data_IF_391015793545
#
_entry.id   IF_391015793545
#
_cell.length_a   1.000
_cell.length_b   1.000
_cell.length_c   1.000
_cell.angle_alpha   90.00
_cell.angle_beta   90.00
_cell.angle_gamma   90.00
#
_symmetry.space_group_name_H-M   'P 1'
#
loop_
_entity.id
_entity.type
_entity.pdbx_description
1 polymer ?
#
# COMPACT_ATOMS: atom_id res chain seq x y z
N UNK A 1 -17.73 15.98 -0.63
CA UNK A 1 -18.05 14.68 -1.52
C UNK A 1 -16.38 13.48 -1.49
N UNK A 2 -16.98 12.57 -1.53
CA UNK A 2 -15.85 11.08 -1.57
C UNK A 2 -15.36 10.95 -0.70
N UNK A 3 -15.82 10.06 0.27
CA UNK A 3 -14.74 8.97 0.91
C UNK A 3 -15.53 7.47 1.21
N UNK A 4 -16.33 7.06 0.50
CA UNK A 4 -17.05 6.12 1.03
C UNK A 4 -16.20 4.38 0.94
N UNK A 5 -15.00 4.61 0.40
CA UNK A 5 -14.35 3.24 0.02
C UNK A 5 -13.01 3.25 0.47
N UNK A 6 -12.48 3.84 1.79
CA UNK A 6 -11.36 4.13 1.36
C UNK A 6 -11.25 3.78 3.50
N UNK A 7 -10.03 2.67 3.65
CA UNK A 7 -9.82 2.07 4.83
C UNK A 7 -9.89 3.16 5.94
N UNK A 8 -9.90 3.17 7.09
CA UNK A 8 -10.01 4.05 8.36
C UNK A 8 -9.12 5.11 8.30
N UNK A 9 -7.89 3.95 8.26
CA UNK A 9 -6.59 4.61 8.05
C UNK A 9 -5.75 5.59 7.22
N UNK A 10 -6.50 4.90 5.96
CA UNK A 10 -6.12 5.85 4.80
C UNK A 10 -6.67 7.11 4.88
N UNK A 11 -8.20 7.23 5.66
CA UNK A 11 -8.69 8.27 5.64
C UNK A 11 -7.76 8.97 6.70
N UNK A 12 -7.26 8.20 7.80
CA UNK A 12 -6.90 9.56 9.29
C UNK A 12 -5.39 9.98 8.16
N UNK A 13 -4.34 9.33 7.52
CA UNK A 13 -3.41 9.52 7.00
C UNK A 13 -3.63 10.40 5.24
N UNK A 14 -4.90 10.72 5.19
CA UNK A 14 -5.33 11.90 4.39
C UNK A 14 -5.60 12.81 5.09
N UNK A 15 -6.63 12.86 6.07
CA UNK A 15 -7.09 13.93 6.79
C UNK A 15 -5.39 14.86 7.57
N UNK A 16 -4.82 13.77 7.93
CA UNK A 16 -3.48 14.76 8.80
C UNK A 16 -2.81 14.94 7.57
N UNK A 17 -2.59 14.59 6.13
CA UNK A 17 -1.65 15.32 5.18
C UNK A 17 -2.59 16.78 4.84
N UNK A 18 -3.93 16.79 4.66
CA UNK A 18 -4.44 17.81 4.54
C UNK A 18 -4.34 18.67 5.72
N UNK A 19 -4.66 18.30 6.82
CA UNK A 19 -4.11 19.43 7.80
C UNK A 19 -2.94 20.28 7.90
N UNK A 20 -2.11 19.09 8.03
CA UNK A 20 -0.62 19.70 7.75
C UNK A 20 -0.02 20.31 6.42
N UNK A 21 -0.75 19.98 5.23
CA UNK A 21 -0.19 20.97 4.30
C UNK A 21 -1.05 22.48 4.09
N UNK A 22 -1.73 22.77 5.08
CA UNK A 22 -2.43 24.17 5.18
C UNK A 22 -2.27 24.87 6.32
N UNK A 23 -0.95 24.25 7.09
CA UNK A 23 -0.31 24.98 8.13
C UNK A 23 1.15 24.83 8.66
N UNK A 24 1.49 25.72 8.97
CA UNK A 24 2.88 26.09 9.35
C UNK A 24 2.96 26.19 10.77
N UNK A 25 3.60 25.03 11.83
CA UNK A 25 3.84 25.07 12.93
C UNK A 25 5.37 25.47 13.41
N UNK A 26 5.85 25.92 14.88
CA UNK A 26 7.24 25.96 15.30
C UNK A 26 7.24 25.56 16.63
N UNK A 27 8.35 25.08 17.21
CA UNK A 27 8.17 24.32 18.55
C UNK A 27 7.27 23.84 19.03
N UNK A 28 5.94 22.94 18.15
CA UNK A 28 5.24 22.41 18.89
C UNK A 28 5.88 21.22 19.56
N UNK A 29 4.56 20.85 20.65
CA UNK A 29 4.97 19.29 21.19
C UNK A 29 3.72 18.80 20.32
N UNK A 30 4.30 16.94 20.35
CA UNK A 30 3.51 16.03 19.62
C UNK A 30 1.90 16.55 20.17
N UNK A 31 1.83 16.35 21.32
CA UNK A 31 0.74 16.99 22.14
C UNK A 31 -0.51 17.90 21.74
N UNK A 32 0.24 19.13 21.43
CA UNK A 32 -0.60 20.16 20.66
C UNK A 32 -0.53 20.23 19.01
N UNK A 33 0.23 19.52 18.36
CA UNK A 33 -0.18 18.93 17.11
C UNK A 33 -1.23 18.12 16.93
N UNK A 34 -1.48 17.23 18.07
CA UNK A 34 -1.97 16.07 18.07
C UNK A 34 -4.22 16.78 18.61
N UNK A 35 -3.79 17.74 19.30
CA UNK A 35 -5.21 18.71 19.67
C UNK A 35 -5.53 20.07 18.71
N UNK A 36 -4.50 20.25 18.13
CA UNK A 36 -5.09 20.77 16.69
C UNK A 36 -5.52 20.20 15.88
N UNK A 37 -4.99 18.54 15.41
CA UNK A 37 -5.39 17.60 14.66
C UNK A 37 -7.34 17.27 14.62
N UNK A 38 -7.13 17.36 15.84
CA UNK A 38 -8.39 16.37 16.38
C UNK A 38 -9.52 17.54 16.40
N UNK A 39 -9.30 18.80 17.01
CA UNK A 39 -9.79 19.96 16.88
C UNK A 39 -10.67 20.25 15.29
N UNK A 40 -9.85 19.83 14.25
CA UNK A 40 -10.37 19.88 12.59
C UNK A 40 -10.76 18.83 12.18
N UNK A 41 -10.45 17.29 12.89
CA UNK A 41 -11.43 16.10 12.76
C UNK A 41 -11.69 15.00 14.04
N UNK A 42 -12.27 15.83 14.54
CA UNK A 42 -12.88 14.86 15.78
C UNK A 42 -13.45 13.11 16.25
N UNK A 43 -13.56 12.81 15.06
CA UNK A 43 -13.58 11.67 14.46
C UNK A 43 -11.98 10.98 14.94
N UNK A 44 -11.29 11.17 15.25
CA UNK A 44 -9.99 10.28 15.46
C UNK A 44 -9.19 11.24 16.66
N UNK A 45 -10.11 11.62 17.70
CA UNK A 45 -10.20 11.97 18.57
C UNK A 45 -9.68 10.80 19.50
N UNK A 46 -10.26 9.66 19.08
CA UNK A 46 -10.11 8.14 20.07
C UNK A 46 -8.41 7.87 20.53
N UNK A 47 -8.36 7.39 21.43
CA UNK A 47 -7.12 6.97 21.80
C UNK A 47 -6.36 6.15 20.94
N UNK A 48 -7.38 4.78 20.10
CA UNK A 48 -6.74 4.10 19.39
C UNK A 48 -5.75 4.80 18.29
N UNK A 49 -6.27 5.85 17.98
CA UNK A 49 -5.85 6.29 17.09
C UNK A 49 -4.22 7.37 17.23
N UNK A 50 -3.71 7.13 18.95
CA UNK A 50 -3.13 7.93 18.97
C UNK A 50 -1.60 7.84 18.35
N UNK A 51 -1.52 6.18 19.00
CA UNK A 51 -0.22 5.96 18.63
C UNK A 51 0.21 5.74 16.65
N UNK A 52 -1.32 5.76 15.85
CA UNK A 52 -0.52 6.04 14.42
C UNK A 52 -0.53 7.24 13.67
N UNK A 53 -1.30 8.43 14.74
CA UNK A 53 -1.32 9.83 14.79
C UNK A 53 0.30 9.71 14.72
N UNK A 54 0.80 9.39 15.51
CA UNK A 54 1.88 9.80 16.01
C UNK A 54 3.28 9.02 15.26
N UNK A 55 2.62 7.71 14.60
CA UNK A 55 4.02 7.46 13.46
C UNK A 55 4.13 8.00 12.22
N UNK A 56 3.03 8.80 12.09
CA UNK A 56 2.85 9.54 10.70
C UNK A 56 3.64 10.70 10.20
N UNK A 57 3.46 11.43 12.18
CA UNK A 57 4.25 12.40 12.30
C UNK A 57 6.01 12.22 12.29
N UNK A 58 6.62 11.40 12.83
CA UNK A 58 7.74 10.65 12.95
C UNK A 58 8.08 10.49 11.70
N UNK A 59 7.34 9.44 10.60
CA UNK A 59 7.88 9.17 9.19
C UNK A 59 7.77 10.12 8.80
N UNK A 60 7.10 11.80 8.44
CA UNK A 60 7.27 12.93 8.32
C UNK A 60 8.67 13.60 8.54
N UNK A 61 9.07 13.42 9.51
CA UNK A 61 10.64 13.83 10.38
C UNK A 61 11.52 13.15 9.65
N UNK A 62 11.12 11.86 9.64
CA UNK A 62 12.08 11.15 9.34
C UNK A 62 12.97 11.09 8.00
N UNK A 63 11.53 11.99 7.35
CA UNK A 63 11.95 11.93 5.59
C UNK A 63 12.20 13.96 5.34
N UNK A 64 12.43 14.71 6.74
CA UNK A 64 12.99 15.87 6.86
C UNK A 64 11.82 17.26 6.70
N UNK A 65 10.82 16.50 6.23
CA UNK A 65 9.80 17.48 5.99
C UNK A 65 9.24 18.11 7.33
N UNK A 66 9.50 17.29 8.73
CA UNK A 66 9.16 18.02 10.15
C UNK A 66 10.19 18.00 11.07
N UNK A 67 11.34 19.17 11.36
CA UNK A 67 12.14 19.35 11.64
C UNK A 67 11.84 19.03 13.40
N UNK A 68 12.77 17.90 13.83
CA UNK A 68 12.68 17.60 15.07
C UNK A 68 13.69 18.30 15.97
N UNK A 69 13.74 19.01 17.33
CA UNK A 69 14.39 19.86 18.27
C UNK A 69 14.48 18.56 19.53
N UNK A 70 15.87 18.24 19.52
CA UNK A 70 15.90 17.37 20.64
C UNK A 70 16.35 17.70 21.34
N UNK A 71 16.79 19.04 21.68
CA UNK A 71 17.65 19.11 22.43
C UNK A 71 17.11 19.85 24.31
N UNK A 72 15.64 19.53 23.66
CA UNK A 72 15.15 19.65 25.39
C UNK A 72 14.34 18.73 25.79
N UNK A 73 13.79 18.33 26.69
CA UNK A 73 13.67 17.50 27.83
C UNK A 73 12.43 16.72 27.15
N UNK A 74 11.42 17.62 25.77
CA UNK A 74 10.25 17.28 25.29
C UNK A 74 10.35 17.59 23.85
N UNK A 75 10.26 16.61 22.88
CA UNK A 75 10.46 16.74 21.29
C UNK A 75 9.33 17.76 21.33
N UNK A 76 10.25 18.59 20.23
CA UNK A 76 9.57 20.31 19.62
C UNK A 76 9.24 19.57 18.37
N UNK A 77 8.26 19.75 17.46
CA UNK A 77 8.49 20.04 16.10
C UNK A 77 8.30 21.52 15.33
N UNK A 78 8.83 21.06 14.20
CA UNK A 78 8.74 22.62 13.49
C UNK A 78 8.57 22.15 12.21
N UNK A 79 7.87 23.03 11.16
CA UNK A 79 7.20 22.43 9.69
C UNK A 79 8.75 23.07 9.25
N UNK A 80 9.26 22.10 8.10
CA UNK A 80 10.13 22.51 6.87
C UNK A 80 9.68 22.25 5.87
N UNK A 81 8.69 22.37 5.19
CA UNK A 81 8.15 22.31 3.83
C UNK A 81 7.24 23.18 3.67
N UNK A 82 6.82 23.99 2.55
CA UNK A 82 5.69 24.60 1.70
C UNK A 82 4.86 23.92 1.51
N UNK A 83 4.00 24.17 1.09
CA UNK A 83 2.49 23.29 0.75
C UNK A 83 2.96 22.85 -0.63
N UNK A 84 3.62 23.40 -1.53
CA UNK A 84 3.47 22.95 -2.77
C UNK A 84 4.77 21.54 -2.38
N UNK A 85 5.44 21.52 -1.82
CA UNK A 85 6.91 20.48 -1.88
C UNK A 85 6.00 19.28 -0.88
N UNK A 86 4.83 20.05 0.29
CA UNK A 86 4.12 18.49 0.86
C UNK A 86 3.06 17.58 -0.05
N UNK A 87 2.41 18.74 -1.10
CA UNK A 87 1.83 18.26 -1.89
C UNK A 87 1.91 17.23 -2.83
N UNK A 88 3.27 17.64 -3.64
CA UNK A 88 4.31 16.58 -4.19
C UNK A 88 4.66 15.53 -3.55
N UNK A 89 5.34 15.54 -2.16
CA UNK A 89 4.98 14.48 -1.76
C UNK A 89 4.04 13.20 -1.31
N UNK A 90 3.13 14.14 -0.88
CA UNK A 90 1.90 13.22 -0.66
C UNK A 90 1.44 12.42 -2.15
N UNK A 91 1.65 13.05 -3.33
CA UNK A 91 1.19 12.41 -4.16
C UNK A 91 1.79 11.28 -5.23
N UNK A 92 3.11 11.77 -4.65
CA UNK A 92 4.62 10.47 -4.49
C UNK A 92 4.22 9.38 -4.22
N UNK A 93 3.77 9.48 -2.33
CA UNK A 93 3.67 8.52 -1.58
C UNK A 93 2.39 7.60 -1.90
N UNK A 94 1.84 8.17 -2.49
CA UNK A 94 0.38 7.31 -3.06
C UNK A 94 0.76 6.99 -4.56
N UNK A 95 1.36 7.37 -4.79
CA UNK A 95 2.26 6.49 -6.42
C UNK A 95 3.20 5.00 -5.59
N UNK A 96 3.81 5.59 -4.94
CA UNK A 96 4.93 4.34 -4.35
C UNK A 96 3.83 3.19 -3.63
N UNK A 97 3.03 3.44 -2.94
CA UNK A 97 2.04 2.67 -2.44
C UNK A 97 1.45 1.79 -3.23
N UNK A 98 0.93 2.56 -4.54
CA UNK A 98 0.45 1.60 -5.47
C UNK A 98 1.30 0.96 -6.26
N UNK A 99 2.46 1.50 -6.72
CA UNK A 99 3.62 0.44 -7.19
C UNK A 99 3.97 -0.87 -6.47
N UNK A 100 3.89 -0.47 -5.17
CA UNK A 100 4.47 -1.60 -4.05
C UNK A 100 3.50 -2.79 -3.72
N UNK A 101 2.16 -2.23 -4.37
CA UNK A 101 1.10 -2.77 -4.30
C UNK A 101 0.76 -3.77 -5.46
N UNK A 102 1.23 -3.44 -6.28
CA UNK A 102 1.56 -4.02 -7.51
C UNK A 102 2.34 -5.01 -7.73
N UNK A 103 3.33 -4.83 -7.25
CA UNK A 103 4.72 -5.81 -6.98
C UNK A 103 4.41 -6.74 -6.29
N UNK A 104 3.92 -6.54 -5.58
CA UNK A 104 3.14 -7.95 -4.01
C UNK A 104 2.43 -8.54 -5.15
N UNK A 105 1.08 -8.05 -5.79
CA UNK A 105 0.08 -8.72 -6.72
C UNK A 105 1.25 -9.64 -8.07
N UNK A 106 2.11 -8.91 -8.57
CA UNK A 106 3.04 -9.88 -9.22
C UNK A 106 3.58 -10.50 -9.02
N UNK A 107 4.16 -10.53 -7.85
CA UNK A 107 4.90 -11.68 -7.12
C UNK A 107 3.75 -13.26 -7.24
N UNK A 108 2.89 -12.74 -6.60
CA UNK A 108 1.91 -13.57 -6.15
C UNK A 108 1.57 -14.38 -7.15
N UNK A 109 1.17 -14.08 -8.66
CA UNK A 109 0.81 -14.08 -9.85
C UNK A 109 1.69 -15.08 -10.49
N UNK A 110 3.45 -14.87 -9.98
CA UNK A 110 4.40 -15.49 -10.24
C UNK A 110 4.36 -16.82 -9.71
N UNK A 111 4.38 -17.22 -8.36
CA UNK A 111 4.29 -18.28 -7.89
C UNK A 111 3.22 -19.40 -7.96
N UNK A 112 2.07 -18.77 -8.25
CA UNK A 112 0.94 -19.37 -8.44
C UNK A 112 1.06 -20.04 -9.77
N UNK A 113 1.38 -19.40 -10.82
CA UNK A 113 2.05 -19.84 -12.29
C UNK A 113 2.63 -21.26 -11.95
N UNK A 114 3.90 -20.81 -11.56
CA UNK A 114 4.67 -21.77 -11.33
C UNK A 114 4.15 -22.78 -10.22
N UNK A 115 3.30 -22.89 -9.53
CA UNK A 115 2.42 -24.18 -8.99
C UNK A 115 1.50 -24.66 -9.56
N UNK A 116 1.21 -23.81 -10.63
CA UNK A 116 0.08 -24.50 -11.87
C UNK A 116 0.91 -25.19 -12.66
N UNK A 117 2.20 -25.01 -13.37
CA UNK A 117 2.65 -25.42 -14.34
C UNK A 117 3.41 -26.62 -13.71
N UNK A 118 3.70 -26.75 -12.03
CA UNK A 118 4.31 -28.12 -11.42
C UNK A 118 3.50 -29.16 -11.45
N UNK A 119 1.71 -29.04 -11.12
CA UNK A 119 0.67 -29.57 -11.00
C UNK A 119 0.33 -29.97 -12.60
N UNK A 120 0.58 -29.16 -13.63
CA UNK A 120 0.13 -29.74 -15.05
C UNK A 120 1.19 -30.66 -15.01
N UNK A 121 2.89 -30.45 -15.06
CA UNK A 121 3.44 -31.62 -15.34
C UNK A 121 3.38 -32.88 -14.56
N UNK A 122 2.87 -32.68 -13.03
CA UNK A 122 2.37 -33.93 -12.97
C UNK A 122 1.10 -34.63 -13.75
N UNK A 123 0.11 -34.38 -13.93
CA UNK A 123 -0.91 -34.64 -15.03
C UNK A 123 -0.05 -35.13 -16.00
N UNK A 124 0.51 -34.60 -17.19
CA UNK A 124 0.79 -35.24 -18.18
C UNK A 124 1.98 -36.43 -18.09
N UNK A 125 2.88 -36.68 -16.91
CA UNK A 125 3.36 -37.33 -16.45
C UNK A 125 1.91 -38.77 -15.67
N UNK A 126 1.00 -38.59 -15.74
CA UNK A 126 -0.16 -39.06 -15.22
C UNK A 126 -0.78 -40.04 -16.11
N UNK A 127 -0.83 -39.12 -17.81
CA UNK A 127 -1.30 -39.46 -18.85
C UNK A 127 -0.45 -40.73 -19.16
N UNK A 128 0.67 -41.05 -18.79
CA UNK A 128 1.52 -42.17 -19.95
C UNK A 128 0.76 -43.42 -18.81
N UNK A 129 0.72 -43.23 -17.52
CA UNK A 129 1.10 -44.23 -16.68
C UNK A 129 -0.81 -44.56 -16.47
N UNK A 130 -1.35 -43.96 -16.73
CA UNK A 130 -3.12 -44.46 -16.95
C UNK A 130 -3.86 -44.07 -17.87
N UNK A 131 -3.36 -45.05 -18.61
CA UNK A 131 -4.24 -44.73 -20.44
C UNK A 131 -5.47 -44.57 -19.94
N UNK A 132 -6.58 -45.68 -19.29
CA UNK A 132 -7.63 -45.91 -18.82
C UNK A 132 -8.11 -44.85 -18.50
N UNK A 133 -7.86 -43.74 -17.63
CA UNK A 133 -8.33 -42.35 -16.89
C UNK A 133 -8.14 -41.19 -18.05
N UNK A 134 -7.51 -41.33 -19.51
CA UNK A 134 -6.82 -39.99 -20.18
C UNK A 134 -7.94 -39.37 -20.65
N UNK A 135 -9.17 -39.51 -21.12
CA UNK A 135 -10.10 -38.56 -20.81
C UNK A 135 -10.47 -37.45 -20.24
N UNK A 136 -10.22 -38.35 -19.20
CA UNK A 136 -10.33 -37.33 -17.50
C UNK A 136 -9.14 -36.47 -17.01
N UNK A 137 -8.21 -36.82 -17.72
CA UNK A 137 -6.86 -36.64 -17.25
C UNK A 137 -6.56 -35.64 -18.52
N UNK A 138 -6.83 -35.47 -19.80
CA UNK A 138 -6.38 -34.70 -20.87
C UNK A 138 -7.45 -33.51 -20.44
N UNK A 139 -8.67 -33.30 -19.34
CA UNK A 139 -9.93 -32.64 -19.07
C UNK A 139 -8.98 -31.39 -17.96
N UNK A 140 -8.13 -32.00 -17.00
CA UNK A 140 -7.63 -31.68 -15.84
C UNK A 140 -6.81 -31.07 -16.38
N UNK A 141 -6.05 -31.07 -17.76
CA UNK A 141 -4.52 -30.48 -18.43
C UNK A 141 -5.31 -29.53 -19.09
N UNK A 142 -6.15 -29.85 -19.61
CA UNK A 142 -6.82 -28.58 -20.39
C UNK A 142 -7.26 -27.39 -19.81
N UNK A 143 -7.98 -27.98 -18.21
CA UNK A 143 -8.42 -26.49 -17.41
C UNK A 143 -7.05 -26.09 -16.84
N UNK A 144 -6.04 -26.60 -16.51
CA UNK A 144 -5.07 -26.24 -15.74
C UNK A 144 -4.26 -24.96 -16.88
N UNK A 145 -4.14 -25.43 -18.20
CA UNK A 145 -4.01 -24.60 -19.25
C UNK A 145 -4.70 -23.11 -19.06
N UNK A 146 -5.53 -23.46 -19.65
CA UNK A 146 -6.61 -22.29 -19.78
C UNK A 146 -6.55 -20.87 -18.20
N UNK A 147 -6.51 -21.84 -16.98
CA UNK A 147 -6.03 -21.48 -15.59
C UNK A 147 -4.76 -20.57 -16.00
N UNK A 148 -3.64 -20.97 -16.33
CA UNK A 148 -1.72 -20.32 -16.53
C UNK A 148 -2.30 -19.37 -17.72
N UNK A 149 -2.96 -19.44 -18.85
CA UNK A 149 -3.19 -18.81 -19.57
C UNK A 149 -4.03 -16.99 -19.01
N UNK A 150 -4.73 -16.96 -18.61
CA UNK A 150 -5.46 -15.86 -17.36
C UNK A 150 -4.89 -15.57 -16.94
N UNK A 151 -3.54 -16.31 -16.00
CA UNK A 151 -2.75 -15.68 -15.31
C UNK A 151 -1.67 -14.87 -15.81
N UNK A 152 -1.35 -15.54 -16.81
CA UNK A 152 0.07 -14.94 -18.09
C UNK A 152 -0.76 -13.31 -18.61
N UNK A 153 -1.89 -13.14 -18.57
CA UNK A 153 -2.95 -11.94 -18.68
C UNK A 153 -2.73 -11.10 -18.00
N UNK A 154 -2.97 -11.75 -16.42
CA UNK A 154 -3.02 -10.63 -15.45
C UNK A 154 -2.05 -10.35 -15.09
N UNK A 155 -0.78 -11.10 -14.96
CA UNK A 155 0.80 -10.54 -15.22
C UNK A 155 0.83 -9.96 -16.23
N UNK A 156 0.86 -10.14 -17.44
CA UNK A 156 0.93 -8.65 -18.48
C UNK A 156 0.09 -7.33 -18.33
N UNK A 157 -1.23 -7.38 -17.97
CA UNK A 157 -1.84 -6.30 -17.16
C UNK A 157 -1.09 -5.43 -16.12
N UNK A 158 -0.70 -6.56 -14.74
CA UNK A 158 0.31 -5.67 -14.23
C UNK A 158 1.49 -4.96 -14.63
N UNK A 159 1.87 -5.71 -14.95
CA UNK A 159 3.40 -5.36 -16.32
C UNK A 159 3.25 -3.96 -16.56
N UNK A 160 1.83 -3.76 -17.24
CA UNK A 160 1.48 -2.70 -18.36
C UNK A 160 1.38 -1.56 -17.01
N UNK A 161 0.64 -1.43 -16.30
CA UNK A 161 0.20 -0.96 -15.12
C UNK A 161 1.25 -0.27 -14.47
N UNK A 162 2.46 -1.09 -14.17
CA UNK A 162 4.04 -0.93 -13.57
C UNK A 162 4.74 -0.07 -13.88
N UNK A 163 4.49 -0.25 -15.81
CA UNK A 163 5.33 0.70 -16.67
C UNK A 163 4.58 2.10 -16.63
N UNK A 164 3.39 2.60 -16.55
CA UNK A 164 2.72 3.52 -16.38
C UNK A 164 2.56 4.27 -15.34
N UNK A 165 3.51 3.48 -14.31
CA UNK A 165 3.32 4.50 -12.85
C UNK A 165 5.04 5.48 -13.07
#
# INVERSE_FOLDING_TARGET
MRYIYMSINHQLKSCLFDFLSNRTFSGYEFKDLRNLFISCYPEFSSKKYYSKIYQNVRELASLGLILVDTATCTYKYTSNYTRTEFLTFRDNNASDQIKGKLLLEYDRVLLTIDQLRNELHIYELYLDKFPLLAEIIRKLISKKRNEINLLECEKQAITNLLEAC
#
